data_IF_782904667057
#
_entry.id   IF_782904667057
#
_cell.length_a   1.000
_cell.length_b   1.000
_cell.length_c   1.000
_cell.angle_alpha   90.00
_cell.angle_beta   90.00
_cell.angle_gamma   90.00
#
_symmetry.space_group_name_H-M   'P 1'
#
loop_
_entity.id
_entity.type
_entity.pdbx_description
1 polymer ?
#
# COMPACT_ATOMS: atom_id res chain seq x y z
N UNK A 1 9.47 -13.91 4.11
CA UNK A 1 8.85 -13.00 4.22
C UNK A 1 7.80 -12.31 2.81
N UNK A 2 6.86 -12.37 2.67
CA UNK A 2 5.73 -12.11 1.64
C UNK A 2 5.23 -10.43 1.37
N UNK A 3 6.16 -9.92 0.59
CA UNK A 3 6.44 -8.49 0.72
C UNK A 3 4.95 -8.10 -0.62
N UNK A 4 3.68 -8.09 -0.18
CA UNK A 4 2.37 -7.91 -0.89
C UNK A 4 2.39 -6.20 -1.57
N UNK A 5 2.76 -6.45 -3.03
CA UNK A 5 2.73 -5.12 -3.15
C UNK A 5 1.32 -4.95 -3.89
N UNK A 6 0.26 -4.63 -3.29
CA UNK A 6 -1.10 -4.39 -3.83
C UNK A 6 -1.44 -3.26 -4.92
N UNK A 7 -2.17 -3.58 -5.52
CA UNK A 7 -2.25 -2.51 -6.88
C UNK A 7 -3.26 -1.54 -5.80
N UNK A 8 -3.77 -2.34 -4.65
CA UNK A 8 -4.44 -1.16 -4.07
C UNK A 8 -3.68 0.16 -2.96
N UNK A 9 -2.18 -0.04 -3.04
CA UNK A 9 -1.47 0.96 -2.83
C UNK A 9 -1.52 2.46 -3.50
N UNK A 10 -1.66 2.52 -4.69
CA UNK A 10 -0.87 2.91 -6.04
C UNK A 10 -2.12 4.45 -6.23
N UNK A 11 -2.49 4.51 -4.51
CA UNK A 11 -3.34 6.17 -4.25
C UNK A 11 -3.42 6.58 -2.90
N UNK A 12 -2.25 6.72 -2.27
CA UNK A 12 -2.78 7.87 -1.01
C UNK A 12 -3.59 8.73 -1.17
N UNK A 13 -4.82 8.88 -1.76
CA UNK A 13 -5.68 10.34 -0.86
C UNK A 13 -5.47 9.58 0.26
N UNK A 14 -4.76 10.49 1.20
CA UNK A 14 -5.42 9.65 2.67
C UNK A 14 -6.20 10.62 3.07
N UNK A 15 -7.61 9.62 3.71
CA UNK A 15 -8.59 9.74 4.19
C UNK A 15 -9.86 9.72 3.25
N UNK A 16 -11.11 9.58 4.11
CA UNK A 16 -12.40 9.65 3.34
C UNK A 16 -12.81 10.84 2.84
N UNK A 17 -13.44 11.41 1.05
CA UNK A 17 -14.58 11.75 1.18
C UNK A 17 -15.63 12.34 2.10
N UNK A 18 -15.56 13.62 2.48
CA UNK A 18 -16.98 13.72 3.35
C UNK A 18 -18.27 13.29 2.90
N UNK A 19 -18.51 12.33 3.79
CA UNK A 19 -20.08 11.50 3.55
C UNK A 19 -19.90 10.47 2.80
N UNK A 20 -18.66 9.66 2.76
CA UNK A 20 -18.21 8.46 2.30
C UNK A 20 -18.40 7.82 3.85
N UNK A 21 -19.04 6.90 3.92
CA UNK A 21 -19.64 5.71 5.30
C UNK A 21 -18.59 4.38 4.61
N UNK A 22 -18.03 4.21 3.51
CA UNK A 22 -17.13 3.28 2.94
C UNK A 22 -16.03 3.12 4.02
N UNK A 23 -15.14 2.12 4.02
CA UNK A 23 -13.92 2.25 4.87
C UNK A 23 -12.71 2.86 4.33
N UNK A 24 -12.21 3.34 5.19
CA UNK A 24 -10.64 4.16 4.20
C UNK A 24 -9.60 2.75 3.78
N UNK A 25 -8.69 3.30 2.81
CA UNK A 25 -7.67 2.71 2.64
C UNK A 25 -6.78 2.36 3.96
N UNK A 26 -6.40 3.27 4.82
CA UNK A 26 -6.14 3.03 6.19
C UNK A 26 -6.96 2.33 7.31
N UNK A 27 -8.02 2.03 7.22
CA UNK A 27 -8.95 1.09 7.97
C UNK A 27 -8.60 -0.54 7.04
N UNK A 28 -9.06 -0.01 6.21
CA UNK A 28 -8.60 -1.75 5.14
C UNK A 28 -7.06 -2.28 5.75
N UNK A 29 -5.80 -1.26 5.31
CA UNK A 29 -4.69 -1.83 5.98
C UNK A 29 -4.41 -2.26 7.06
N UNK A 30 -5.37 -1.50 8.10
CA UNK A 30 -5.14 -1.59 9.41
C UNK A 30 -5.66 -2.99 9.71
N UNK A 31 -7.03 -3.52 9.18
CA UNK A 31 -7.29 -4.97 9.24
C UNK A 31 -6.71 -6.09 8.30
N UNK A 32 -5.89 -5.60 7.34
CA UNK A 32 -5.02 -6.41 6.48
C UNK A 32 -3.64 -7.29 7.65
N UNK A 33 -2.93 -5.98 8.44
CA UNK A 33 -1.84 -5.93 9.00
C UNK A 33 -2.45 -6.40 10.53
N UNK A 34 -3.73 -6.53 11.09
CA UNK A 34 -4.01 -7.62 11.92
C UNK A 34 -4.16 -9.09 11.96
N UNK A 35 -4.26 -9.61 10.47
CA UNK A 35 -4.36 -10.70 9.75
C UNK A 35 -2.87 -11.03 9.30
N UNK A 36 -2.23 -10.05 9.03
CA UNK A 36 -0.40 -10.75 8.48
C UNK A 36 -0.04 -9.58 9.41
N UNK A 37 0.34 -10.26 10.50
CA UNK A 37 1.39 -8.89 11.22
C UNK A 37 2.85 -8.95 10.95
N UNK A 38 3.06 -10.02 9.79
CA UNK A 38 4.82 -9.61 9.56
C UNK A 38 4.71 -9.01 8.01
N UNK A 39 3.56 -8.64 7.41
CA UNK A 39 3.65 -8.45 5.82
C UNK A 39 4.58 -7.15 6.19
N UNK A 40 5.03 -6.88 4.91
CA UNK A 40 5.46 -5.26 4.85
C UNK A 40 4.79 -4.95 3.93
N UNK A 41 4.03 -3.86 4.01
CA UNK A 41 3.40 -3.31 2.89
C UNK A 41 3.91 -2.04 2.09
N UNK A 42 4.65 -1.48 1.25
CA UNK A 42 4.64 -0.40 0.67
C UNK A 42 3.80 0.11 -0.06
N UNK A 43 3.88 1.77 0.14
CA UNK A 43 2.91 2.51 -0.68
C UNK A 43 4.09 3.35 -1.18
N UNK A 44 3.69 3.64 -2.57
CA UNK A 44 4.45 4.48 -3.51
C UNK A 44 3.48 5.25 -4.00
N UNK A 45 3.97 6.78 -4.62
CA UNK A 45 3.16 8.01 -5.17
C UNK A 45 2.96 7.37 -6.85
N UNK A 46 1.51 8.12 -7.31
CA UNK A 46 1.17 7.76 -8.75
C UNK A 46 2.96 7.93 -9.41
N UNK A 47 2.17 6.76 -10.83
CA UNK A 47 3.23 7.34 -11.86
C UNK A 47 4.63 7.05 -11.58
N UNK A 48 4.69 6.29 -10.63
CA UNK A 48 6.06 5.41 -10.67
C UNK A 48 6.18 3.84 -10.52
N UNK A 49 7.38 3.15 -10.91
CA UNK A 49 7.57 1.70 -10.43
C UNK A 49 8.15 1.68 -9.49
N UNK A 50 8.20 0.49 -8.64
CA UNK A 50 9.04 -0.36 -8.33
C UNK A 50 9.60 -1.30 -9.09
N UNK A 51 11.15 -0.86 -8.90
CA UNK A 51 11.96 -2.10 -9.63
C UNK A 51 12.55 -3.03 -8.18
N UNK A 52 12.75 -4.21 -8.76
CA UNK A 52 13.48 -5.02 -7.67
C UNK A 52 14.36 -6.05 -8.32
N UNK A 53 15.63 -5.36 -7.69
CA UNK A 53 16.98 -6.59 -8.33
C UNK A 53 17.69 -7.27 -7.10
N UNK A 54 17.11 -8.79 -7.02
CA UNK A 54 17.82 -9.41 -6.01
C UNK A 54 17.18 -8.58 -5.04
N UNK A 55 17.84 -8.46 -3.70
CA UNK A 55 18.10 -7.92 -2.71
C UNK A 55 17.64 -6.71 -2.61
N UNK A 56 17.68 -5.60 -3.74
CA UNK A 56 17.53 -4.63 -3.66
C UNK A 56 16.05 -3.91 -4.51
N UNK A 57 15.75 -2.93 -3.45
CA UNK A 57 14.04 -2.43 -3.91
C UNK A 57 14.30 -0.80 -4.54
N UNK A 58 14.04 -0.06 -5.56
CA UNK A 58 14.02 0.49 -6.33
C UNK A 58 12.61 1.98 -6.67
N UNK A 59 12.78 3.00 -6.51
CA UNK A 59 11.57 3.23 -7.07
C UNK A 59 12.14 3.89 -8.51
N UNK A 60 11.74 3.94 -9.25
CA UNK A 60 11.41 4.79 -10.61
C UNK A 60 10.13 5.36 -10.98
N UNK A 61 11.18 6.65 -11.41
CA UNK A 61 10.42 8.18 -11.40
C UNK A 61 10.40 8.04 -13.27
#
# INVERSE_FOLDING_TARGET
MQAVLSPLNMEIISGKMLRHNGESREEHLAEFLIVNPTALVYAHPESTALHIEGRQATILE
#
